data_IF_110139431893
#
_entry.id   IF_110139431893
#
_cell.length_a   1.000
_cell.length_b   1.000
_cell.length_c   1.000
_cell.angle_alpha   90.00
_cell.angle_beta   90.00
_cell.angle_gamma   90.00
#
_symmetry.space_group_name_H-M   'P 1'
#
loop_
_entity.id
_entity.type
_entity.pdbx_description
1 polymer ?
#
# COMPACT_ATOMS: atom_id res chain seq x y z
N UNK A 1 76.69 -51.97 28.53
CA UNK A 1 76.56 -53.64 27.55
C UNK A 1 75.09 -53.39 26.96
N UNK A 2 75.48 -53.45 25.84
CA UNK A 2 76.18 -53.46 24.61
C UNK A 2 74.58 -53.93 23.98
N UNK A 3 74.51 -53.66 22.60
CA UNK A 3 74.50 -53.96 21.47
C UNK A 3 72.96 -54.22 20.80
N UNK A 4 72.50 -54.04 20.25
CA UNK A 4 73.06 -53.71 18.55
C UNK A 4 71.78 -53.77 17.57
N UNK A 5 72.19 -52.48 16.74
CA UNK A 5 71.58 -52.97 15.51
C UNK A 5 71.57 -53.91 14.45
N UNK A 6 71.02 -54.20 13.18
CA UNK A 6 70.65 -53.71 12.40
C UNK A 6 69.04 -53.76 11.81
N UNK A 7 68.55 -53.36 10.60
CA UNK A 7 68.44 -52.43 9.50
C UNK A 7 67.85 -52.73 8.32
N UNK A 8 67.82 -51.98 7.77
CA UNK A 8 67.23 -52.52 6.23
C UNK A 8 65.58 -51.66 6.09
N UNK A 9 65.61 -50.52 5.63
CA UNK A 9 65.86 -49.98 4.32
C UNK A 9 64.58 -50.96 2.86
N UNK A 10 64.40 -50.28 1.77
CA UNK A 10 63.23 -49.23 1.52
C UNK A 10 62.22 -50.12 0.45
N UNK A 11 61.47 -49.64 0.14
CA UNK A 11 60.05 -49.49 -0.87
C UNK A 11 59.77 -48.48 -0.76
N UNK A 12 60.43 -47.30 -1.74
CA UNK A 12 59.72 -46.93 -2.72
C UNK A 12 58.29 -47.32 -3.86
N UNK A 13 57.46 -47.35 -3.52
CA UNK A 13 55.87 -47.36 -4.89
C UNK A 13 55.21 -46.97 -4.82
N UNK A 14 55.29 -45.97 -6.21
CA UNK A 14 53.98 -45.47 -7.01
C UNK A 14 52.83 -44.29 -6.03
N UNK A 15 53.11 -43.60 -5.68
CA UNK A 15 51.38 -42.48 -5.05
C UNK A 15 51.85 -41.41 -6.71
N UNK A 16 51.69 -42.13 -7.94
CA UNK A 16 51.51 -41.06 -9.28
C UNK A 16 50.35 -41.76 -9.89
N UNK A 17 49.70 -42.93 -9.71
CA UNK A 17 48.35 -43.01 -9.97
C UNK A 17 47.17 -42.44 -9.83
N UNK A 18 47.10 -41.97 -8.45
CA UNK A 18 46.01 -41.62 -8.04
C UNK A 18 45.43 -40.12 -8.62
N UNK A 19 46.95 -39.60 -9.09
CA UNK A 19 45.97 -37.65 -9.02
C UNK A 19 45.92 -37.63 -10.26
N UNK A 20 46.46 -38.56 -11.52
CA UNK A 20 45.73 -37.71 -12.85
C UNK A 20 44.50 -38.55 -12.90
N UNK A 21 43.77 -39.77 -12.39
CA UNK A 21 42.28 -40.10 -12.47
C UNK A 21 41.29 -39.14 -11.50
N UNK A 22 41.69 -38.22 -10.63
CA UNK A 22 41.09 -37.16 -10.26
C UNK A 22 40.94 -36.33 -10.70
N UNK A 23 41.88 -35.24 -11.71
CA UNK A 23 41.70 -34.62 -12.30
C UNK A 23 40.89 -34.87 -13.72
N UNK A 24 40.94 -35.69 -14.54
CA UNK A 24 40.24 -36.10 -15.86
C UNK A 24 38.85 -36.15 -15.03
N UNK A 25 38.25 -36.66 -13.80
CA UNK A 25 36.77 -36.54 -13.58
C UNK A 25 36.29 -35.30 -13.60
N UNK A 26 37.46 -34.23 -12.68
CA UNK A 26 36.95 -33.41 -12.27
C UNK A 26 36.59 -32.60 -13.23
N UNK A 27 37.59 -32.74 -14.74
CA UNK A 27 37.12 -31.94 -15.85
C UNK A 27 35.94 -32.61 -16.81
N UNK A 28 35.48 -33.64 -16.59
CA UNK A 28 34.37 -34.21 -17.28
C UNK A 28 33.22 -33.77 -16.85
N UNK A 29 32.84 -33.33 -15.62
CA UNK A 29 31.94 -33.19 -14.39
C UNK A 29 31.98 -31.36 -14.58
N UNK A 30 33.17 -30.68 -14.97
CA UNK A 30 32.77 -29.43 -15.10
C UNK A 30 32.32 -29.20 -16.68
N UNK A 31 33.03 -29.96 -17.87
CA UNK A 31 32.21 -29.79 -18.82
C UNK A 31 30.59 -29.95 -19.31
N UNK A 32 30.36 -31.17 -18.16
CA UNK A 32 29.23 -31.74 -18.59
C UNK A 32 27.85 -30.91 -17.51
N UNK A 33 28.46 -30.05 -16.48
CA UNK A 33 27.28 -28.93 -16.26
C UNK A 33 27.62 -27.76 -16.83
N UNK A 34 28.55 -27.39 -17.59
CA UNK A 34 28.68 -26.25 -18.60
C UNK A 34 27.82 -26.57 -19.80
N UNK A 35 27.96 -27.93 -20.47
CA UNK A 35 26.87 -28.08 -21.84
C UNK A 35 25.04 -28.07 -21.17
N UNK A 36 25.06 -28.71 -20.22
CA UNK A 36 23.79 -28.34 -19.27
C UNK A 36 22.94 -27.35 -19.21
N UNK A 37 24.03 -25.98 -18.78
CA UNK A 37 23.59 -24.96 -18.86
C UNK A 37 23.28 -23.84 -20.39
N UNK A 38 24.21 -24.48 -21.47
CA UNK A 38 23.96 -23.81 -22.17
C UNK A 38 22.90 -24.08 -23.13
N UNK A 39 22.55 -25.34 -22.81
CA UNK A 39 21.04 -26.39 -23.54
C UNK A 39 20.10 -24.94 -22.88
N UNK A 40 20.00 -25.59 -21.27
CA UNK A 40 18.91 -24.56 -20.75
C UNK A 40 19.03 -23.21 -21.44
N UNK A 41 19.73 -22.78 -21.40
CA UNK A 41 19.93 -20.87 -22.15
C UNK A 41 18.87 -21.17 -23.56
N UNK A 42 19.35 -21.83 -24.14
CA UNK A 42 18.78 -22.16 -26.14
C UNK A 42 17.58 -22.59 -25.87
N UNK A 43 17.37 -23.58 -24.86
CA UNK A 43 15.79 -23.81 -24.37
C UNK A 43 14.87 -22.57 -24.21
N UNK A 44 15.69 -22.01 -23.16
CA UNK A 44 14.35 -20.67 -22.76
C UNK A 44 14.28 -19.73 -23.54
N UNK A 45 15.64 -19.15 -24.39
CA UNK A 45 15.62 -18.36 -26.06
C UNK A 45 14.89 -18.57 -26.75
N UNK A 46 14.29 -19.89 -27.15
CA UNK A 46 13.44 -20.05 -28.33
C UNK A 46 12.36 -20.23 -27.96
N UNK A 47 11.67 -20.46 -26.22
CA UNK A 47 10.47 -20.38 -25.95
C UNK A 47 9.98 -18.63 -25.81
N UNK A 48 10.93 -17.63 -25.84
CA UNK A 48 10.75 -16.51 -26.41
C UNK A 48 10.26 -16.00 -27.49
N UNK A 49 10.56 -16.56 -28.58
CA UNK A 49 10.35 -16.28 -30.16
C UNK A 49 9.09 -16.88 -30.67
N UNK A 50 8.29 -17.39 -29.75
CA UNK A 50 6.99 -17.69 -30.48
C UNK A 50 6.10 -16.80 -30.22
N UNK A 51 5.11 -16.02 -31.47
CA UNK A 51 4.61 -15.07 -31.62
C UNK A 51 3.25 -15.25 -30.96
N UNK A 52 3.21 -15.85 -29.96
CA UNK A 52 1.99 -16.35 -29.41
C UNK A 52 2.40 -16.53 -27.77
N UNK A 53 3.50 -16.63 -27.14
CA UNK A 53 3.48 -16.55 -26.01
C UNK A 53 3.86 -14.92 -25.92
N UNK A 54 4.41 -14.38 -26.60
CA UNK A 54 4.42 -12.46 -26.55
C UNK A 54 2.34 -12.05 -26.29
N UNK A 55 1.77 -12.44 -27.11
CA UNK A 55 0.42 -12.42 -26.83
C UNK A 55 -0.02 -13.02 -25.36
N UNK A 56 0.15 -13.84 -25.10
CA UNK A 56 0.15 -14.55 -23.78
C UNK A 56 0.19 -13.71 -22.68
N UNK A 57 1.99 -13.57 -22.89
CA UNK A 57 2.29 -12.59 -21.82
C UNK A 57 1.71 -10.95 -21.63
N UNK A 58 1.08 -10.71 -22.57
CA UNK A 58 0.22 -9.52 -22.74
C UNK A 58 -0.90 -9.54 -21.61
N UNK A 59 -1.52 -10.49 -22.73
CA UNK A 59 -3.06 -10.98 -21.89
C UNK A 59 -2.51 -10.94 -20.13
N UNK A 60 -2.21 -11.72 -20.01
CA UNK A 60 -1.64 -11.83 -18.38
C UNK A 60 -1.25 -11.21 -17.82
N UNK A 61 -0.16 -9.84 -17.88
CA UNK A 61 -0.17 -8.50 -17.31
C UNK A 61 -1.18 -7.84 -17.17
N UNK A 62 -2.07 -7.48 -18.41
CA UNK A 62 -3.38 -6.74 -18.07
C UNK A 62 -4.35 -7.25 -17.10
N UNK A 63 -4.59 -8.30 -17.05
CA UNK A 63 -5.45 -9.61 -15.96
C UNK A 63 -4.69 -9.07 -14.32
N UNK A 64 -3.39 -8.86 -14.39
CA UNK A 64 -2.50 -8.64 -12.92
C UNK A 64 -2.68 -7.40 -12.82
N UNK A 65 -2.97 -6.36 -13.59
CA UNK A 65 -2.94 -4.85 -13.41
C UNK A 65 -4.64 -4.60 -12.79
N UNK A 66 -5.23 -5.82 -13.41
CA UNK A 66 -6.59 -5.70 -12.77
C UNK A 66 -7.01 -6.18 -11.31
N UNK A 67 -6.12 -6.27 -10.83
CA UNK A 67 -6.10 -7.54 -9.79
C UNK A 67 -5.89 -6.89 -8.82
N UNK A 68 -4.88 -5.39 -9.03
CA UNK A 68 -4.70 -4.73 -7.78
C UNK A 68 -5.56 -4.05 -7.16
N UNK A 69 -5.91 -4.36 -5.80
CA UNK A 69 -6.74 -3.72 -4.78
C UNK A 69 -6.78 -2.17 -4.88
N UNK A 70 -7.74 -1.55 -5.69
CA UNK A 70 -8.10 -0.07 -5.24
C UNK A 70 -8.37 -0.17 -4.01
N UNK A 71 -6.79 1.18 -3.04
CA UNK A 71 -7.97 1.22 -1.86
C UNK A 71 -8.27 2.04 -2.14
N UNK A 72 -9.77 1.56 -1.93
CA UNK A 72 -11.17 2.48 -1.97
C UNK A 72 -10.87 3.15 -0.34
N UNK A 73 -10.57 4.52 -0.34
CA UNK A 73 -10.61 5.35 0.52
C UNK A 73 -11.97 6.18 0.86
N UNK A 74 -12.27 5.89 1.69
CA UNK A 74 -14.05 7.18 2.24
C UNK A 74 -13.07 8.28 1.97
N UNK A 75 -13.58 8.87 1.12
CA UNK A 75 -12.88 10.52 1.18
C UNK A 75 -13.69 11.00 0.35
N UNK A 76 -13.70 12.77 0.89
CA UNK A 76 -13.82 13.81 0.46
C UNK A 76 -13.33 13.64 -1.28
N UNK A 77 -14.62 14.31 -1.78
CA UNK A 77 -14.82 13.66 -2.92
C UNK A 77 -14.88 12.70 -3.92
N UNK A 78 -15.16 11.26 -3.16
CA UNK A 78 -15.51 10.05 -3.35
C UNK A 78 -16.64 9.96 -3.69
N UNK A 79 -17.43 8.94 -5.03
CA UNK A 79 -18.54 7.91 -4.62
C UNK A 79 -19.04 7.26 -3.37
N UNK A 80 -20.07 7.66 -2.81
CA UNK A 80 -20.97 6.87 -1.79
C UNK A 80 -20.04 5.38 -1.37
N UNK A 81 -20.56 4.77 -2.82
CA UNK A 81 -20.27 3.52 -2.66
C UNK A 81 -19.03 2.99 -1.77
N UNK A 82 -17.64 3.75 -1.55
CA UNK A 82 -16.54 3.99 -1.61
C UNK A 82 -16.79 3.81 0.76
N UNK A 83 -17.69 4.22 1.00
CA UNK A 83 -17.69 4.45 2.73
C UNK A 83 -18.28 3.55 3.08
N UNK A 84 -18.90 1.80 2.59
CA UNK A 84 -18.56 1.27 3.05
C UNK A 84 -17.41 0.32 3.00
N UNK A 85 -16.64 0.37 1.97
CA UNK A 85 -15.18 0.05 1.77
C UNK A 85 -14.79 0.02 2.81
N UNK A 86 -14.16 1.32 3.27
CA UNK A 86 -13.79 2.50 3.75
C UNK A 86 -13.90 1.78 5.18
N UNK A 87 -14.71 1.93 5.51
CA UNK A 87 -15.48 1.61 7.46
C UNK A 87 -14.78 -0.03 7.50
N UNK A 88 -15.13 -0.78 6.43
CA UNK A 88 -14.74 -2.06 6.67
C UNK A 88 -13.12 -2.24 6.92
N UNK A 89 -12.04 -1.66 6.23
CA UNK A 89 -10.85 -1.14 6.10
C UNK A 89 -10.40 -0.77 7.49
N UNK A 90 -10.68 -0.06 7.97
CA UNK A 90 -10.51 0.71 9.04
C UNK A 90 -10.98 0.47 10.31
N UNK A 91 -11.72 -1.11 10.07
CA UNK A 91 -12.50 -2.29 11.52
C UNK A 91 -13.81 -0.88 12.10
N UNK A 92 -13.79 -0.03 10.99
CA UNK A 92 -15.17 1.15 11.96
C UNK A 92 -16.18 0.11 11.37
N UNK A 93 -17.02 0.48 12.66
CA UNK A 93 -19.02 0.25 12.28
C UNK A 93 -19.26 1.45 11.77
N UNK A 94 -20.39 1.28 10.78
CA UNK A 94 -21.27 2.26 10.28
C UNK A 94 -22.38 2.06 11.33
N UNK A 95 -22.89 3.23 11.85
CA UNK A 95 -23.54 3.24 13.35
C UNK A 95 -25.28 3.42 12.25
N UNK A 96 -25.13 4.32 11.59
CA UNK A 96 -26.21 4.58 10.94
C UNK A 96 -26.18 5.54 9.46
N UNK A 97 -27.36 5.53 8.48
CA UNK A 97 -27.40 5.96 7.59
C UNK A 97 -28.63 6.84 7.45
N UNK A 98 -28.65 7.93 7.04
CA UNK A 98 -29.47 9.08 7.20
C UNK A 98 -30.01 9.86 6.24
N UNK A 99 -31.05 9.89 5.57
CA UNK A 99 -31.43 10.89 4.23
C UNK A 99 -32.26 12.11 5.30
N UNK A 100 -31.30 13.20 4.41
CA UNK A 100 -32.18 14.69 5.31
C UNK A 100 -32.28 15.47 3.71
N UNK A 101 -32.60 16.53 4.21
CA UNK A 101 -33.59 17.60 2.70
C UNK A 101 -32.13 17.90 2.21
N UNK A 102 -31.67 17.69 0.97
CA UNK A 102 -30.57 17.68 0.00
C UNK A 102 -29.36 16.57 0.66
N UNK A 103 -29.39 16.05 1.00
CA UNK A 103 -28.57 14.87 1.46
C UNK A 103 -28.12 14.23 2.34
N UNK A 104 -27.21 12.75 2.20
CA UNK A 104 -27.81 11.76 3.02
C UNK A 104 -26.33 11.62 4.07
N UNK A 105 -26.62 11.50 5.06
CA UNK A 105 -25.43 11.74 6.16
C UNK A 105 -24.90 9.81 6.49
N UNK A 106 -23.70 9.25 6.84
CA UNK A 106 -23.36 8.28 6.85
C UNK A 106 -22.57 8.34 8.95
N UNK A 107 -23.08 8.11 9.40
CA UNK A 107 -22.07 7.65 10.77
C UNK A 107 -21.29 6.83 11.11
N UNK A 108 -20.21 7.05 11.14
CA UNK A 108 -19.21 6.01 10.92
C UNK A 108 -18.43 6.32 12.62
N UNK A 109 -18.04 5.13 13.54
CA UNK A 109 -17.49 4.84 15.42
C UNK A 109 -16.12 4.18 15.03
N UNK A 110 -15.22 5.08 14.61
CA UNK A 110 -13.53 4.92 14.41
C UNK A 110 -13.37 3.79 16.28
N UNK A 111 -12.04 2.77 15.92
CA UNK A 111 -11.84 2.25 16.97
C UNK A 111 -11.35 3.10 18.21
N UNK A 112 -11.20 4.35 17.66
CA UNK A 112 -10.48 5.12 18.80
C UNK A 112 -11.56 5.67 19.69
N UNK A 113 -12.98 5.53 19.30
CA UNK A 113 -13.80 6.02 19.68
C UNK A 113 -14.11 7.23 19.26
N UNK A 114 -13.73 7.84 18.01
CA UNK A 114 -14.06 9.08 17.11
C UNK A 114 -15.26 8.85 16.75
N UNK A 115 -16.10 9.40 16.52
CA UNK A 115 -17.24 9.35 15.88
C UNK A 115 -17.36 10.66 14.24
N UNK A 116 -17.18 9.64 13.54
CA UNK A 116 -17.16 10.12 11.93
C UNK A 116 -17.84 10.50 11.20
N UNK A 117 -18.54 11.60 10.47
CA UNK A 117 -19.75 11.52 9.50
C UNK A 117 -19.16 11.79 8.42
N UNK A 118 -20.03 11.67 7.26
CA UNK A 118 -19.96 11.76 6.14
C UNK A 118 -20.95 12.23 5.30
N UNK A 119 -20.70 13.39 4.56
CA UNK A 119 -22.06 13.75 4.15
C UNK A 119 -22.08 13.72 2.52
N UNK A 120 -23.36 12.82 1.94
CA UNK A 120 -22.89 12.57 0.87
C UNK A 120 -24.29 13.52 0.00
N UNK A 121 -23.91 13.93 -1.54
CA UNK A 121 -24.85 14.76 -2.05
C UNK A 121 -25.88 13.86 -2.71
N UNK A 122 -27.00 14.20 -3.43
CA UNK A 122 -27.62 13.89 -4.26
C UNK A 122 -27.03 12.88 -5.60
N UNK A 123 -25.89 13.50 -5.67
CA UNK A 123 -25.11 13.44 -7.09
C UNK A 123 -24.61 11.72 -6.50
N UNK A 124 -24.33 11.41 -5.16
CA UNK A 124 -23.79 10.38 -4.43
C UNK A 124 -22.49 10.82 -3.99
N UNK A 125 -21.42 11.92 -4.16
CA UNK A 125 -20.60 12.29 -3.89
C UNK A 125 -20.32 12.81 -2.39
N UNK A 126 -19.20 11.92 -1.63
CA UNK A 126 -19.54 12.67 -0.26
C UNK A 126 -18.57 14.34 -0.49
N UNK A 127 -19.39 15.38 -0.19
CA UNK A 127 -19.14 16.62 -0.17
C UNK A 127 -18.23 16.84 0.90
N UNK A 128 -18.57 16.48 2.34
CA UNK A 128 -18.38 17.05 3.74
C UNK A 128 -17.78 15.71 4.61
N UNK A 129 -17.09 15.68 5.48
CA UNK A 129 -16.54 14.58 6.55
C UNK A 129 -16.43 15.87 7.95
N UNK A 130 -17.15 15.15 8.84
CA UNK A 130 -17.19 16.09 10.22
C UNK A 130 -16.96 14.86 11.05
N UNK A 131 -16.34 15.35 12.29
CA UNK A 131 -15.63 14.10 13.40
C UNK A 131 -15.79 14.63 14.69
N UNK A 132 -15.99 14.56 15.81
CA UNK A 132 -16.18 14.43 17.07
C UNK A 132 -15.17 13.32 18.12
N UNK A 133 -14.48 13.43 18.48
CA UNK A 133 -14.30 12.24 19.82
C UNK A 133 -12.98 12.79 20.15
N UNK A 134 -12.17 11.19 21.18
CA UNK A 134 -10.88 11.89 21.44
C UNK A 134 -9.91 12.04 21.23
N UNK A 135 -10.07 11.51 19.53
CA UNK A 135 -8.43 11.48 18.91
C UNK A 135 -9.31 12.12 17.08
N UNK A 136 -7.87 12.77 16.87
CA UNK A 136 -8.40 12.69 15.47
C UNK A 136 -8.98 12.01 14.41
N UNK A 137 -9.03 11.81 13.57
CA UNK A 137 -9.04 10.63 12.58
C UNK A 137 -8.00 11.07 11.77
N UNK A 138 -7.30 9.76 11.13
CA UNK A 138 -6.28 10.00 10.23
C UNK A 138 -6.74 11.30 8.57
N UNK A 139 -6.50 12.22 8.65
CA UNK A 139 -6.77 13.04 7.82
C UNK A 139 -5.97 12.63 6.35
N UNK A 140 -5.27 11.98 5.98
CA UNK A 140 -4.80 11.81 4.75
C UNK A 140 -5.57 10.36 4.30
N UNK A 141 -6.46 9.78 4.89
CA UNK A 141 -7.79 8.99 4.52
C UNK A 141 -8.64 9.55 4.14
N UNK A 142 -8.94 10.67 5.31
CA UNK A 142 -10.16 11.44 5.31
C UNK A 142 -10.63 12.36 4.04
N UNK A 143 -9.39 13.05 3.77
CA UNK A 143 -9.30 13.80 2.66
C UNK A 143 -8.60 13.50 1.97
N UNK A 144 -8.04 12.05 1.25
CA UNK A 144 -7.46 11.44 -0.09
C UNK A 144 -6.74 12.34 -0.79
N UNK A 145 -7.42 12.44 -2.03
CA UNK A 145 -6.72 13.35 -3.11
C UNK A 145 -6.51 14.74 -2.36
N UNK A 146 -7.21 15.64 -1.44
CA UNK A 146 -7.26 16.61 -1.41
C UNK A 146 -6.03 16.87 -0.06
N UNK A 147 -5.41 15.77 0.43
CA UNK A 147 -4.63 15.84 1.49
C UNK A 147 -3.35 16.50 1.41
N UNK A 148 -2.61 16.64 -0.11
CA UNK A 148 -1.39 17.16 -0.41
C UNK A 148 -1.93 18.41 -0.32
N UNK A 149 -3.01 18.95 -0.75
CA UNK A 149 -3.44 20.95 -0.72
C UNK A 149 -3.36 21.09 0.60
N UNK A 150 -4.40 19.93 1.34
CA UNK A 150 -3.91 21.09 2.49
C UNK A 150 -2.73 20.18 3.71
N UNK A 151 -1.52 19.76 3.35
CA UNK A 151 -0.36 19.87 3.98
C UNK A 151 -0.18 20.50 3.62
N UNK A 152 -0.19 21.07 2.50
CA UNK A 152 0.90 22.21 1.76
C UNK A 152 0.11 23.42 1.97
N UNK A 153 -1.45 23.74 2.46
CA UNK A 153 -1.53 25.51 2.38
C UNK A 153 -0.88 26.23 3.78
N UNK A 154 -0.57 27.15 2.98
CA UNK A 154 -0.24 28.30 4.39
C UNK A 154 -1.26 27.94 5.52
N UNK A 155 -0.75 28.06 7.05
CA UNK A 155 -1.31 28.07 8.17
C UNK A 155 -2.26 29.65 8.52
N UNK A 156 -3.26 29.96 8.32
CA UNK A 156 -4.14 31.19 8.90
C UNK A 156 -3.43 31.92 9.91
N UNK A 157 -3.10 33.00 10.09
CA UNK A 157 -3.12 33.61 10.98
C UNK A 157 -3.61 33.54 12.71
N UNK A 158 -4.81 32.94 12.21
CA UNK A 158 -5.77 32.26 13.42
C UNK A 158 -5.61 31.07 13.76
N UNK A 159 -4.79 30.54 12.99
CA UNK A 159 -4.11 28.77 13.29
C UNK A 159 -3.30 28.65 14.18
N UNK A 160 -3.80 28.56 15.49
CA UNK A 160 -2.95 28.19 17.01
C UNK A 160 -2.75 26.63 16.97
N UNK A 161 -2.35 26.01 17.77
CA UNK A 161 -1.89 24.67 18.20
C UNK A 161 -3.36 23.91 18.43
N UNK A 162 -4.63 24.81 18.75
CA UNK A 162 -5.62 24.07 19.16
C UNK A 162 -6.54 24.20 18.22
N UNK A 163 -6.71 25.37 17.27
CA UNK A 163 -7.44 25.51 16.27
C UNK A 163 -6.87 25.63 15.04
N UNK A 164 -7.20 24.92 13.59
CA UNK A 164 -7.03 24.70 12.26
C UNK A 164 -7.85 25.06 11.31
N UNK A 165 -7.80 26.61 10.78
CA UNK A 165 -8.37 26.76 9.59
C UNK A 165 -7.56 26.86 8.32
N UNK A 166 -7.95 26.16 7.15
CA UNK A 166 -7.33 25.92 6.30
C UNK A 166 -8.10 26.37 5.25
N UNK A 167 -7.91 27.13 4.13
CA UNK A 167 -8.49 27.32 2.81
C UNK A 167 -7.80 27.11 1.44
N UNK A 168 -7.70 25.88 1.10
CA UNK A 168 -7.07 26.09 -0.49
C UNK A 168 -7.71 25.43 -1.47
N UNK A 169 -7.83 26.27 -2.44
CA UNK A 169 -8.38 25.99 -3.78
C UNK A 169 -10.00 25.99 -2.97
N UNK A 170 -11.03 24.99 -3.26
CA UNK A 170 -12.25 24.49 -3.04
C UNK A 170 -12.32 23.67 -1.63
N UNK A 171 -10.74 23.29 -1.17
CA UNK A 171 -11.10 22.41 -0.01
C UNK A 171 -11.02 23.41 1.23
N UNK A 172 -11.97 23.07 2.03
CA UNK A 172 -12.02 24.02 3.56
C UNK A 172 -11.62 23.22 4.33
N UNK A 173 -11.06 23.33 5.48
CA UNK A 173 -10.36 22.35 6.42
C UNK A 173 -10.87 23.38 8.26
N UNK A 174 -11.66 22.96 8.66
CA UNK A 174 -11.75 23.67 10.09
C UNK A 174 -11.44 22.63 11.52
N UNK A 175 -11.03 22.43 12.28
CA UNK A 175 -10.51 21.57 13.25
C UNK A 175 -10.38 22.25 14.28
N UNK A 176 -10.64 22.06 15.51
CA UNK A 176 -10.33 22.60 17.30
C UNK A 176 -10.64 21.39 17.77
N UNK A 177 -10.63 22.11 19.30
CA UNK A 177 -11.37 21.21 20.77
C UNK A 177 -10.24 21.68 21.33
N UNK A 178 -10.47 20.49 22.70
CA UNK A 178 -10.08 20.38 23.35
C UNK A 178 -9.40 18.65 23.55
N UNK A 179 -8.64 18.83 24.48
CA UNK A 179 -7.81 17.28 25.13
C UNK A 179 -9.18 16.14 24.71
N UNK A 180 -9.20 15.18 24.21
CA UNK A 180 -10.66 14.11 24.34
C UNK A 180 -11.67 14.44 23.58
N UNK A 181 -12.03 15.97 23.25
CA UNK A 181 -12.99 16.65 22.44
C UNK A 181 -12.54 16.99 21.66
N UNK A 182 -11.77 16.44 20.46
CA UNK A 182 -11.45 17.24 19.28
C UNK A 182 -12.57 17.51 18.12
N UNK A 183 -12.91 18.04 17.77
CA UNK A 183 -14.26 18.09 16.66
C UNK A 183 -13.18 18.78 14.82
N UNK A 184 -13.55 18.60 14.40
CA UNK A 184 -13.77 19.14 13.13
C UNK A 184 -14.54 18.70 11.72
N UNK A 185 -14.05 19.34 10.51
CA UNK A 185 -15.05 19.46 9.67
C UNK A 185 -14.26 19.43 8.41
N UNK A 186 -14.02 18.94 6.72
CA UNK A 186 -13.15 19.47 5.67
C UNK A 186 -15.07 19.28 4.99
N UNK A 187 -14.82 20.08 4.18
CA UNK A 187 -15.38 20.10 3.01
C UNK A 187 -15.00 20.79 1.17
N UNK A 188 -15.87 20.56 0.72
CA UNK A 188 -15.79 20.76 -0.85
C UNK A 188 -16.53 21.93 -0.75
N UNK A 189 -16.21 23.15 -1.10
CA UNK A 189 -17.36 24.75 -1.60
C UNK A 189 -18.02 24.20 -3.08
N UNK A 190 -17.45 23.82 -4.11
CA UNK A 190 -18.56 23.92 -5.26
C UNK A 190 -19.23 22.23 -5.21
N UNK A 191 -18.94 21.42 -4.37
CA UNK A 191 -20.01 19.94 -4.02
C UNK A 191 -21.18 20.40 -2.76
N UNK A 192 -21.49 21.34 -2.56
CA UNK A 192 -22.50 21.53 -1.56
C UNK A 192 -23.43 21.89 -2.48
N UNK A 193 -24.59 21.00 -2.17
CA UNK A 193 -25.82 20.78 -2.57
C UNK A 193 -26.39 21.86 -1.84
N UNK A 194 -27.58 22.58 -3.17
CA UNK A 194 -28.40 23.94 -2.81
C UNK A 194 -29.34 23.74 -1.92
N UNK A 195 -28.62 24.98 -0.62
CA UNK A 195 -29.73 24.91 0.50
C UNK A 195 -29.19 24.18 1.94
N UNK A 196 -28.38 23.59 1.55
CA UNK A 196 -27.27 23.13 2.80
C UNK A 196 -26.27 24.04 3.41
N UNK A 197 -27.00 24.19 4.96
CA UNK A 197 -25.91 25.06 5.43
C UNK A 197 -24.94 24.33 6.49
N UNK A 198 -23.81 25.18 5.82
CA UNK A 198 -22.43 24.82 6.42
C UNK A 198 -22.52 24.57 8.09
N UNK A 199 -23.01 25.36 8.68
CA UNK A 199 -23.42 25.31 10.05
C UNK A 199 -23.85 23.87 10.40
N UNK A 200 -24.82 23.09 9.48
CA UNK A 200 -25.25 22.32 9.91
C UNK A 200 -24.37 20.15 9.87
N UNK A 201 -23.33 21.34 9.38
CA UNK A 201 -22.21 19.55 9.33
C UNK A 201 -21.52 19.38 10.37
N UNK A 202 -21.66 18.88 11.68
CA UNK A 202 -21.14 18.47 12.61
C UNK A 202 -21.60 17.27 13.17
#
# INVERSE_FOLDING_TARGET
MDAGIPGTGPSQATGEGVMSLKSDTKAALVNQTRRRRSNICKGIMLMFQSSNFKRAALGAAVLIAALLPHVASATLGQPEITVQADAAQIHAAIKSSEDRAGYRVHEIQLPSGTLMREFVAPNGTVFAVAWLGPTRPDLRQALGQYFDAFASAPRGKFSDRRHVQIQQGDLVVQSGGHMRALTGRAYLVSAIPSGVNIGDLH
#
